data_IF_824789669305
#
_entry.id   IF_824789669305
#
_cell.length_a   1.000
_cell.length_b   1.000
_cell.length_c   1.000
_cell.angle_alpha   90.00
_cell.angle_beta   90.00
_cell.angle_gamma   90.00
#
_symmetry.space_group_name_H-M   'P 1'
#
loop_
_entity.id
_entity.type
_entity.pdbx_description
1 polymer ?
#
# COMPACT_ATOMS: atom_id res chain seq x y z
N UNK A 1 -3.90 19.56 79.49
CA UNK A 1 -2.91 19.05 78.66
C UNK A 1 -3.16 18.05 77.73
N UNK A 2 -4.38 17.81 76.46
CA UNK A 2 -4.54 16.89 75.60
C UNK A 2 -3.49 16.50 74.50
N UNK A 3 -3.27 15.25 74.59
CA UNK A 3 -2.61 14.49 73.32
C UNK A 3 -3.78 14.12 72.45
N UNK A 4 -3.72 14.95 70.93
CA UNK A 4 -4.53 14.69 70.10
C UNK A 4 -3.59 13.81 69.51
N UNK A 5 -4.13 12.52 69.17
CA UNK A 5 -4.03 11.27 67.85
C UNK A 5 -4.58 11.23 67.16
N UNK A 6 -3.86 11.43 65.86
CA UNK A 6 -4.79 11.64 64.45
C UNK A 6 -4.18 10.20 64.37
N UNK A 7 -5.26 9.47 64.10
CA UNK A 7 -5.44 7.97 63.14
C UNK A 7 -5.42 8.21 61.62
N UNK A 8 -4.22 8.28 61.04
CA UNK A 8 -4.63 8.04 59.33
C UNK A 8 -4.74 6.75 58.92
N UNK A 9 -5.58 7.06 58.07
CA UNK A 9 -7.24 6.19 57.62
C UNK A 9 -6.13 5.67 55.79
N UNK A 10 -4.93 4.35 56.18
CA UNK A 10 -4.56 4.47 54.98
C UNK A 10 -5.48 3.12 53.81
N UNK A 11 -5.60 4.21 52.64
CA UNK A 11 -6.67 3.58 51.91
C UNK A 11 -5.69 2.99 51.02
N UNK A 12 -5.75 1.55 51.05
CA UNK A 12 -4.74 0.72 49.99
C UNK A 12 -6.29 0.17 49.01
N UNK A 13 -5.57 0.99 48.09
CA UNK A 13 -6.00 0.73 46.51
C UNK A 13 -5.74 -0.52 46.19
N UNK A 14 -5.95 -1.63 46.10
CA UNK A 14 -5.99 -2.97 45.35
C UNK A 14 -6.15 -2.37 43.48
N UNK A 15 -4.85 -2.21 43.28
CA UNK A 15 -5.02 -2.35 41.69
C UNK A 15 -5.10 -3.93 41.20
N UNK A 16 -6.34 -3.99 40.67
CA UNK A 16 -6.50 -5.28 39.82
C UNK A 16 -5.54 -5.17 38.76
N UNK A 17 -4.52 -5.55 38.47
CA UNK A 17 -4.30 -5.84 37.18
C UNK A 17 -4.72 -7.17 36.52
N UNK A 18 -5.72 -7.15 35.45
CA UNK A 18 -5.58 -7.78 34.59
C UNK A 18 -4.74 -8.15 33.98
N UNK A 19 -3.57 -9.32 34.29
CA UNK A 19 -2.84 -10.06 33.29
C UNK A 19 -3.36 -11.06 32.32
N UNK A 20 -3.56 -9.78 31.29
CA UNK A 20 -4.20 -11.28 29.98
C UNK A 20 -3.10 -12.31 29.74
N UNK A 21 -2.98 -13.77 30.71
CA UNK A 21 -2.05 -14.79 30.08
C UNK A 21 -2.62 -15.11 28.66
N UNK A 22 -2.04 -14.63 27.74
CA UNK A 22 -1.25 -15.14 26.50
C UNK A 22 -1.03 -16.77 26.67
N UNK A 23 -1.56 -17.78 27.05
CA UNK A 23 -1.42 -19.10 26.82
C UNK A 23 -1.00 -19.53 25.41
N UNK A 24 0.46 -19.35 25.65
CA UNK A 24 1.08 -19.84 24.43
C UNK A 24 0.41 -21.82 24.40
N UNK A 25 -0.25 -22.12 23.32
CA UNK A 25 -0.42 -23.30 23.12
C UNK A 25 0.80 -23.95 23.02
N UNK A 26 1.40 -24.73 23.75
CA UNK A 26 2.81 -25.11 23.83
C UNK A 26 2.46 -26.85 23.17
N UNK A 27 1.41 -26.75 21.74
CA UNK A 27 1.49 -27.80 21.19
C UNK A 27 2.80 -28.72 20.25
N UNK A 28 3.13 -29.68 20.32
CA UNK A 28 4.32 -29.52 19.14
C UNK A 28 4.53 -29.10 18.25
N UNK A 29 5.58 -27.91 18.38
CA UNK A 29 5.70 -26.93 17.23
C UNK A 29 6.05 -27.70 16.13
N UNK A 30 4.73 -27.14 14.97
CA UNK A 30 4.53 -27.80 13.47
C UNK A 30 5.95 -27.21 13.01
N UNK A 31 6.61 -27.79 12.39
CA UNK A 31 7.75 -27.75 11.67
C UNK A 31 7.20 -25.94 10.42
N UNK A 32 7.76 -25.03 10.68
CA UNK A 32 7.59 -24.12 9.76
C UNK A 32 7.36 -24.72 7.87
N UNK A 33 6.24 -24.27 7.27
CA UNK A 33 6.36 -24.69 6.11
C UNK A 33 7.09 -23.89 5.58
N UNK A 34 7.93 -24.49 4.47
CA UNK A 34 8.76 -23.52 3.97
C UNK A 34 8.26 -22.64 3.12
N UNK A 35 8.57 -21.41 3.23
CA UNK A 35 8.06 -20.83 2.35
C UNK A 35 7.77 -20.99 0.97
N UNK A 36 6.26 -20.61 0.56
CA UNK A 36 6.12 -20.81 -0.64
C UNK A 36 6.80 -20.23 -2.32
N UNK A 37 7.07 -20.84 -3.57
CA UNK A 37 7.96 -20.38 -3.98
C UNK A 37 7.01 -19.08 -4.31
N UNK A 38 8.21 -18.08 -4.22
CA UNK A 38 7.65 -16.80 -4.87
C UNK A 38 7.58 -17.11 -6.46
N UNK A 39 6.35 -16.86 -6.94
CA UNK A 39 6.38 -16.52 -8.10
C UNK A 39 6.82 -15.20 -9.17
N UNK A 40 7.84 -15.85 -10.16
CA UNK A 40 8.14 -14.69 -11.11
C UNK A 40 7.60 -13.54 -10.79
N UNK A 41 8.02 -12.15 -10.76
CA UNK A 41 7.14 -10.99 -10.77
C UNK A 41 7.60 -10.33 -12.31
N UNK A 42 6.34 -10.57 -13.36
CA UNK A 42 6.33 -9.84 -14.45
C UNK A 42 5.35 -8.64 -14.17
N UNK A 43 5.71 -7.74 -14.17
CA UNK A 43 5.30 -6.04 -13.66
C UNK A 43 4.28 -6.05 -15.13
N UNK A 44 4.71 -6.67 -16.20
CA UNK A 44 4.48 -6.33 -17.66
C UNK A 44 3.01 -7.32 -17.64
N UNK A 45 2.81 -8.26 -17.53
CA UNK A 45 1.77 -9.23 -17.40
C UNK A 45 0.31 -8.94 -16.10
N UNK A 46 0.05 -8.19 -15.23
CA UNK A 46 -1.02 -7.64 -14.33
C UNK A 46 -0.96 -6.03 -14.67
N UNK A 47 -2.30 -5.96 -14.76
CA UNK A 47 -2.67 -4.43 -14.53
C UNK A 47 -3.04 -4.26 -13.07
N UNK A 48 -2.18 -2.72 -12.50
CA UNK A 48 -1.46 -2.27 -11.44
C UNK A 48 -2.78 -1.27 -11.28
N UNK A 49 -3.65 -0.78 -11.84
CA UNK A 49 -5.21 -0.27 -11.60
C UNK A 49 -6.01 -0.65 -11.95
N UNK A 50 -6.25 -1.79 -11.02
CA UNK A 50 -7.76 -2.63 -10.44
C UNK A 50 -9.23 -1.38 -10.05
N UNK A 51 -8.80 -1.16 -10.24
CA UNK A 51 -10.03 0.48 -9.56
C UNK A 51 -10.40 1.22 -11.36
N UNK A 52 -11.54 0.91 -11.35
CA UNK A 52 -12.22 2.15 -12.73
C UNK A 52 -12.39 3.73 -12.19
N UNK A 53 -11.44 4.64 -11.26
CA UNK A 53 -10.92 5.79 -10.63
C UNK A 53 -11.70 7.17 -11.55
N UNK A 54 -11.50 6.77 -12.87
CA UNK A 54 -11.86 7.52 -13.97
C UNK A 54 -13.39 7.62 -13.85
N UNK A 55 -14.61 6.81 -13.88
CA UNK A 55 -15.98 6.92 -13.74
C UNK A 55 -16.02 7.84 -12.58
N UNK A 56 -15.46 8.47 -11.09
CA UNK A 56 -15.45 8.80 -9.96
C UNK A 56 -14.94 10.55 -10.44
N UNK A 57 -14.54 10.62 -11.82
CA UNK A 57 -13.98 12.10 -12.20
C UNK A 57 -15.39 13.23 -12.14
N UNK A 58 -14.65 14.28 -11.35
CA UNK A 58 -15.98 15.44 -11.61
C UNK A 58 -16.23 15.59 -13.38
N UNK A 59 -17.51 15.68 -13.83
CA UNK A 59 -18.27 15.91 -13.64
C UNK A 59 -19.34 14.47 -12.76
N UNK A 60 -18.66 13.78 -13.36
CA UNK A 60 -19.31 12.59 -13.28
C UNK A 60 -20.08 11.63 -11.79
N UNK A 61 -18.93 12.57 -11.04
CA UNK A 61 -19.62 12.06 -9.58
C UNK A 61 -20.23 13.43 -8.75
N UNK A 62 -21.27 13.59 -7.63
CA UNK A 62 -21.11 14.18 -7.22
C UNK A 62 -20.03 15.12 -6.11
N UNK A 63 -19.14 14.45 -5.30
CA UNK A 63 -18.01 14.70 -4.80
C UNK A 63 -17.06 14.87 -5.76
N UNK A 64 -16.28 16.30 -6.20
CA UNK A 64 -15.22 16.18 -7.11
C UNK A 64 -13.60 15.45 -6.77
N UNK A 65 -13.25 15.52 -5.27
CA UNK A 65 -12.38 14.84 -4.42
C UNK A 65 -12.23 13.29 -4.73
N UNK A 66 -13.60 12.75 -5.19
CA UNK A 66 -13.53 11.53 -5.19
C UNK A 66 -12.99 10.32 -5.87
N UNK A 67 -12.88 10.88 -7.21
CA UNK A 67 -11.41 10.11 -8.17
C UNK A 67 -9.86 10.07 -7.32
N UNK A 68 -9.55 11.27 -6.52
CA UNK A 68 -8.50 11.25 -5.86
C UNK A 68 -8.39 10.32 -5.00
N UNK A 69 -9.70 10.25 -4.17
CA UNK A 69 -9.70 9.59 -3.04
C UNK A 69 -10.00 8.19 -3.27
N UNK A 70 -10.43 7.35 -4.42
CA UNK A 70 -10.87 6.06 -5.25
C UNK A 70 -9.02 5.83 -5.46
N UNK A 71 -8.20 6.72 -6.34
CA UNK A 71 -6.32 6.37 -6.23
C UNK A 71 -5.92 6.25 -5.18
N UNK A 72 -6.10 6.89 -4.13
CA UNK A 72 -5.09 6.59 -2.88
C UNK A 72 -5.75 5.25 -2.61
N UNK A 73 -7.15 4.76 -2.17
CA UNK A 73 -7.39 3.42 -1.78
C UNK A 73 -6.68 2.53 -2.52
N UNK A 74 -6.74 2.84 -3.98
CA UNK A 74 -6.41 1.60 -5.06
C UNK A 74 -4.83 1.82 -4.60
N UNK A 75 -3.76 2.52 -4.34
CA UNK A 75 -2.47 2.74 -4.29
C UNK A 75 -1.99 1.96 -3.06
N UNK A 76 -3.11 2.11 -2.07
CA UNK A 76 -2.69 1.69 -0.84
C UNK A 76 -2.84 0.13 -0.76
N UNK A 77 -3.98 -0.68 -1.32
CA UNK A 77 -4.57 -1.82 -1.71
C UNK A 77 -3.48 -2.49 -2.46
N UNK A 78 -2.61 -1.79 -3.68
CA UNK A 78 -1.35 -2.42 -4.68
C UNK A 78 -0.08 -2.65 -3.53
N UNK A 79 -0.09 -1.28 -2.74
CA UNK A 79 1.03 -1.57 -1.71
C UNK A 79 0.84 -2.64 -0.68
N UNK A 80 0.28 -2.74 -0.31
CA UNK A 80 -0.15 -4.03 0.67
C UNK A 80 0.08 -5.60 0.13
N UNK A 81 -0.56 -5.48 -0.69
CA UNK A 81 0.10 -6.63 -1.65
C UNK A 81 1.51 -6.65 -2.16
N UNK A 82 1.54 -6.04 -2.72
CA UNK A 82 3.33 -5.69 -2.85
C UNK A 82 4.14 -6.16 -1.70
N UNK A 83 3.98 -4.87 -0.69
CA UNK A 83 4.53 -5.65 0.56
C UNK A 83 4.51 -7.38 1.04
N UNK A 84 2.95 -7.94 1.33
CA UNK A 84 2.56 -9.27 1.07
C UNK A 84 4.11 -9.97 0.35
N UNK A 85 4.11 -10.02 -1.11
CA UNK A 85 4.86 -10.34 -2.11
C UNK A 85 6.25 -9.87 -1.95
N UNK A 86 6.72 -9.40 -1.00
CA UNK A 86 7.89 -8.81 -0.64
C UNK A 86 8.90 -7.77 -1.51
N UNK A 87 7.69 -7.09 -2.58
CA UNK A 87 8.49 -6.25 -3.64
C UNK A 87 8.15 -4.93 -3.52
N UNK A 88 8.35 -4.12 -4.22
CA UNK A 88 8.32 -2.75 -4.06
C UNK A 88 7.02 -2.31 -4.52
N UNK A 89 6.30 -1.86 -4.09
CA UNK A 89 5.47 -1.19 -4.07
C UNK A 89 4.88 0.17 -5.10
N UNK A 90 3.67 0.61 -5.20
CA UNK A 90 3.14 1.80 -6.19
C UNK A 90 3.49 2.90 -5.64
N UNK A 91 3.40 4.17 -6.17
CA UNK A 91 3.05 5.11 -5.78
C UNK A 91 1.50 6.45 -5.64
N UNK A 92 1.40 6.71 -4.73
CA UNK A 92 0.15 7.44 -4.71
C UNK A 92 -0.30 8.08 -6.16
N UNK A 93 0.81 8.63 -6.36
CA UNK A 93 0.31 9.23 -7.88
C UNK A 93 -0.04 8.60 -8.78
N UNK A 94 -1.04 9.18 -10.34
CA UNK A 94 -1.46 8.70 -11.14
C UNK A 94 -1.09 9.33 -12.21
N UNK A 95 -0.21 9.05 -13.15
CA UNK A 95 -0.06 10.08 -14.94
C UNK A 95 -0.82 9.77 -15.42
N UNK A 96 -1.16 10.29 -16.40
CA UNK A 96 -1.12 10.20 -18.34
C UNK A 96 0.13 10.00 -19.08
N UNK A 97 -0.11 8.72 -19.35
CA UNK A 97 0.96 7.89 -20.51
C UNK A 97 0.38 7.42 -21.46
N UNK A 98 0.87 7.95 -22.75
CA UNK A 98 0.24 6.76 -23.64
C UNK A 98 0.75 5.72 -23.90
N UNK A 99 -0.11 4.92 -24.52
CA UNK A 99 0.40 3.11 -24.43
C UNK A 99 1.39 2.69 -25.48
N UNK A 100 1.90 1.52 -25.05
CA UNK A 100 2.70 1.11 -25.61
C UNK A 100 2.78 0.70 -26.94
N UNK A 101 3.60 1.39 -28.48
CA UNK A 101 3.53 0.80 -29.46
C UNK A 101 2.61 2.39 -30.25
N UNK A 102 2.14 3.26 -29.24
CA UNK A 102 1.35 4.17 -30.16
C UNK A 102 2.69 5.08 -30.92
N UNK A 103 2.18 6.38 -32.01
CA UNK A 103 2.73 6.98 -32.15
C UNK A 103 2.89 8.20 -30.98
N UNK A 104 2.75 8.32 -30.34
CA UNK A 104 2.53 9.27 -29.31
C UNK A 104 3.70 8.75 -27.98
N UNK A 105 3.41 7.47 -28.07
CA UNK A 105 4.68 6.76 -27.20
C UNK A 105 6.32 6.41 -27.76
N UNK A 106 6.33 6.66 -28.99
CA UNK A 106 7.27 6.43 -29.70
C UNK A 106 8.15 7.91 -29.40
N UNK A 107 6.98 9.12 -30.01
CA UNK A 107 7.60 10.51 -29.47
C UNK A 107 8.25 10.90 -28.50
N UNK A 108 7.72 10.82 -27.44
CA UNK A 108 7.98 10.87 -26.39
C UNK A 108 8.63 10.09 -25.49
N UNK A 109 8.94 8.79 -25.86
CA UNK A 109 10.00 7.89 -25.55
C UNK A 109 9.69 7.41 -24.23
N UNK A 110 8.04 7.66 -23.97
CA UNK A 110 7.52 6.80 -22.16
C UNK A 110 6.13 6.55 -22.78
N UNK A 111 5.98 5.36 -21.98
CA UNK A 111 4.13 4.41 -22.21
C UNK A 111 3.66 4.40 -20.83
N UNK A 112 2.42 4.01 -20.89
CA UNK A 112 1.68 3.34 -20.06
C UNK A 112 1.85 1.84 -20.38
N UNK A 113 2.70 0.88 -19.03
CA UNK A 113 2.32 -0.38 -19.33
C UNK A 113 1.46 -1.17 -18.51
N UNK A 114 0.31 -1.80 -18.70
CA UNK A 114 -0.36 -2.41 -17.44
C UNK A 114 -0.37 -1.36 -16.29
N UNK A 115 -0.53 0.09 -16.01
CA UNK A 115 -0.95 0.91 -15.08
C UNK A 115 0.60 1.12 -14.93
N UNK A 116 1.53 0.52 -15.27
CA UNK A 116 2.97 1.48 -14.97
C UNK A 116 3.81 2.06 -15.63
N UNK A 117 4.44 3.18 -14.82
CA UNK A 117 5.49 4.53 -15.55
C UNK A 117 6.53 3.51 -16.48
N UNK A 118 6.94 3.84 -17.91
CA UNK A 118 8.05 3.26 -18.42
C UNK A 118 8.95 4.37 -19.53
N UNK A 119 9.74 4.55 -19.31
CA UNK A 119 10.67 5.19 -20.32
C UNK A 119 10.88 4.49 -21.48
N UNK A 120 12.00 4.81 -22.52
CA UNK A 120 12.67 4.44 -23.58
C UNK A 120 13.89 4.55 -23.23
N UNK A 121 14.85 3.09 -22.75
CA UNK A 121 16.14 3.15 -23.19
C UNK A 121 16.39 2.67 -24.24
N UNK A 122 18.05 2.53 -24.85
CA UNK A 122 18.79 2.18 -26.25
C UNK A 122 18.36 0.54 -26.56
N UNK A 123 17.72 -0.33 -24.88
CA UNK A 123 17.96 -1.57 -25.16
C UNK A 123 16.86 -2.15 -24.73
N UNK A 124 15.99 -1.33 -24.00
CA UNK A 124 14.54 -1.57 -23.88
C UNK A 124 13.76 -0.61 -23.08
N UNK A 125 13.20 -0.84 -22.17
CA UNK A 125 12.27 -0.13 -21.50
C UNK A 125 12.66 -0.08 -19.92
N UNK A 126 12.47 0.62 -19.09
CA UNK A 126 12.59 0.87 -17.80
C UNK A 126 11.74 1.78 -16.97
N UNK A 127 11.98 1.07 -15.67
CA UNK A 127 10.51 1.83 -15.31
C UNK A 127 10.63 3.02 -14.02
N UNK A 128 9.80 4.01 -14.39
CA UNK A 128 9.99 5.05 -13.97
C UNK A 128 9.73 4.84 -12.30
N UNK A 129 10.11 5.76 -11.69
CA UNK A 129 10.05 5.93 -10.16
C UNK A 129 9.89 7.49 -9.68
N UNK A 130 8.66 7.17 -8.56
CA UNK A 130 8.07 8.21 -8.20
C UNK A 130 9.00 9.23 -7.57
N UNK A 131 8.57 10.80 -7.74
CA UNK A 131 9.63 11.21 -6.99
C UNK A 131 9.18 10.81 -4.67
N UNK A 132 8.05 10.50 -4.48
CA UNK A 132 7.59 9.95 -3.67
C UNK A 132 8.13 9.05 -3.18
N UNK A 133 8.73 7.96 -3.89
CA UNK A 133 8.86 6.93 -3.80
C UNK A 133 8.04 5.55 -4.63
N UNK A 134 8.54 4.66 -4.89
CA UNK A 134 7.87 3.71 -5.02
C UNK A 134 7.96 3.49 -6.67
N UNK A 135 7.29 2.68 -7.32
CA UNK A 135 7.36 2.87 -8.91
C UNK A 135 5.96 3.62 -9.41
N UNK A 136 5.95 5.09 -10.67
CA UNK A 136 5.35 5.53 -11.06
C UNK A 136 3.92 4.96 -11.60
N UNK A 137 2.91 4.87 -11.10
CA UNK A 137 1.56 4.34 -11.79
C UNK A 137 1.05 5.47 -12.55
N UNK A 138 0.70 4.81 -13.88
CA UNK A 138 0.13 5.58 -15.00
C UNK A 138 -1.20 5.04 -15.47
N UNK A 139 -2.09 5.98 -16.44
CA UNK A 139 -3.60 5.24 -17.15
C UNK A 139 -3.07 5.75 -18.42
N UNK A 140 -3.76 5.01 -19.53
CA UNK A 140 -3.09 5.25 -20.83
C UNK A 140 -4.46 6.79 -21.25
N UNK A 141 -3.69 7.10 -22.13
CA UNK A 141 -4.66 8.94 -22.58
C UNK A 141 -3.97 8.55 -23.98
#
# INVERSE_FOLDING_TARGET
MLKRISAGLLLISLACSAQAQLQSATGPRAKPLPPAPKAAYNSMSKSTTPFNCQELAWPNHPHPGMKAYCEQVEARTLSSEAQRAGRPGPSNSVIGLPPLGSEASRRSGTACIGGQAFRKLPNGWEQIHAPAGGWQRCREQ
#
